data_IF_634847246662
#
_entry.id   IF_634847246662
#
_cell.length_a   1.000
_cell.length_b   1.000
_cell.length_c   1.000
_cell.angle_alpha   90.00
_cell.angle_beta   90.00
_cell.angle_gamma   90.00
#
_symmetry.space_group_name_H-M   'P 1'
#
loop_
_entity.id
_entity.type
_entity.pdbx_description
1 polymer ?
#
# COMPACT_ATOMS: atom_id res chain seq x y z
N UNK A 1 -8.21 3.87 15.49
CA UNK A 1 -8.73 2.96 14.56
C UNK A 1 -7.42 2.30 13.79
N UNK A 2 -7.09 1.37 13.88
CA UNK A 2 -6.18 0.99 12.94
C UNK A 2 -6.79 0.24 11.66
N UNK A 3 -6.31 0.96 10.47
CA UNK A 3 -7.02 0.69 8.92
C UNK A 3 -5.91 -0.36 8.21
N UNK A 4 -5.73 -1.35 8.96
CA UNK A 4 -5.19 -2.67 8.75
C UNK A 4 -5.97 -3.85 8.48
N UNK A 5 -6.23 -4.38 7.43
CA UNK A 5 -6.93 -5.09 6.69
C UNK A 5 -6.19 -6.55 7.00
N UNK A 6 -6.77 -7.29 6.96
CA UNK A 6 -5.96 -8.83 7.27
C UNK A 6 -5.25 -9.25 5.98
N UNK A 7 -3.92 -9.92 6.29
CA UNK A 7 -3.37 -9.74 4.87
C UNK A 7 -3.42 -10.83 3.68
N UNK A 8 -4.41 -11.37 3.92
CA UNK A 8 -5.20 -12.43 2.97
C UNK A 8 -5.66 -11.39 1.95
N UNK A 9 -6.61 -10.36 2.18
CA UNK A 9 -7.38 -9.51 2.00
C UNK A 9 -6.74 -8.69 0.86
N UNK A 10 -5.31 -8.05 1.17
CA UNK A 10 -4.22 -7.18 0.54
C UNK A 10 -3.98 -7.70 0.17
N UNK A 11 -3.93 -8.88 0.17
CA UNK A 11 -2.62 -9.51 -0.86
C UNK A 11 -3.90 -9.97 -2.33
N UNK A 12 -5.02 -10.77 -1.97
CA UNK A 12 -5.86 -10.83 -2.89
C UNK A 12 -6.41 -9.26 -3.50
N UNK A 13 -6.57 -8.56 -3.08
CA UNK A 13 -7.51 -6.73 -3.89
C UNK A 13 -5.99 -6.84 -5.06
N UNK A 14 -4.96 -6.86 -4.41
CA UNK A 14 -3.96 -6.62 -5.53
C UNK A 14 -4.19 -7.72 -6.88
N UNK A 15 -4.62 -8.54 -6.81
CA UNK A 15 -5.01 -9.50 -7.60
C UNK A 15 -5.87 -9.01 -9.31
N UNK A 16 -7.09 -8.05 -8.31
CA UNK A 16 -7.77 -7.93 -8.69
C UNK A 16 -8.06 -6.69 -10.29
N UNK A 17 -8.71 -6.98 -10.87
CA UNK A 17 -9.27 -5.89 -11.81
C UNK A 17 -10.29 -4.80 -11.90
N UNK A 18 -10.42 -3.49 -12.17
CA UNK A 18 -11.35 -2.73 -12.12
C UNK A 18 -12.65 -3.41 -11.94
N UNK A 19 -14.02 -3.11 -11.15
CA UNK A 19 -15.32 -3.59 -11.40
C UNK A 19 -15.04 -5.04 -11.39
N UNK A 20 -14.09 -5.95 -10.93
CA UNK A 20 -14.63 -7.30 -10.43
C UNK A 20 -15.41 -7.15 -9.39
N UNK A 21 -15.51 -8.56 -9.23
CA UNK A 21 -16.41 -9.06 -8.28
C UNK A 21 -16.41 -10.61 -7.93
N UNK A 22 -15.78 -10.48 -6.64
CA UNK A 22 -14.92 -11.79 -6.47
C UNK A 22 -15.38 -12.77 -4.72
N UNK A 23 -15.42 -13.33 -4.82
CA UNK A 23 -15.47 -14.54 -3.37
C UNK A 23 -13.86 -14.80 -2.94
N UNK A 24 -13.60 -14.22 -2.31
CA UNK A 24 -12.47 -14.87 -1.60
C UNK A 24 -12.15 -15.55 -0.62
N UNK A 25 -11.65 -16.74 -0.53
CA UNK A 25 -11.71 -17.91 0.81
C UNK A 25 -9.76 -17.64 1.39
N UNK A 26 -9.95 -16.85 2.37
CA UNK A 26 -8.62 -16.86 3.08
C UNK A 26 -8.28 -18.14 4.41
N UNK A 27 -7.32 -18.73 4.41
CA UNK A 27 -7.43 -19.48 5.43
C UNK A 27 -6.75 -18.80 6.11
N UNK A 28 -6.72 -19.62 7.21
CA UNK A 28 -6.38 -18.76 8.66
C UNK A 28 -5.05 -18.49 8.92
N UNK A 29 -3.66 -18.77 8.38
CA UNK A 29 -2.40 -18.45 8.20
C UNK A 29 -2.50 -17.34 7.65
N UNK A 30 -3.24 -16.62 6.87
CA UNK A 30 -3.28 -15.21 6.39
C UNK A 30 -4.85 -14.39 6.97
N UNK A 31 -5.28 -15.06 7.50
CA UNK A 31 -6.28 -14.44 8.33
C UNK A 31 -6.18 -13.46 9.89
N UNK A 32 -7.14 -14.50 10.72
CA UNK A 32 -6.62 -14.21 12.14
C UNK A 32 -5.62 -14.97 12.97
N UNK A 33 -5.64 -16.22 12.48
CA UNK A 33 -4.58 -16.70 13.08
C UNK A 33 -4.98 -17.85 13.82
N UNK A 34 -4.08 -18.07 14.49
CA UNK A 34 -4.40 -19.55 15.92
C UNK A 34 -4.92 -18.94 17.27
N UNK A 35 -4.89 -17.65 17.27
CA UNK A 35 -6.19 -16.93 18.18
C UNK A 35 -7.36 -16.38 17.89
N UNK A 36 -8.00 -16.35 19.02
CA UNK A 36 -9.43 -15.75 18.94
C UNK A 36 -9.67 -14.14 18.22
N UNK A 37 -10.24 -13.89 17.27
CA UNK A 37 -9.62 -11.97 17.28
C UNK A 37 -11.21 -11.39 17.65
N UNK A 38 -11.57 -10.67 18.10
CA UNK A 38 -12.38 -10.02 18.27
C UNK A 38 -12.36 -8.71 17.47
N UNK A 39 -13.69 -8.95 16.48
CA UNK A 39 -14.31 -8.14 15.20
C UNK A 39 -15.53 -7.02 15.84
N UNK A 40 -15.70 -6.06 15.32
CA UNK A 40 -16.78 -4.77 16.08
C UNK A 40 -17.82 -5.47 15.97
N UNK A 41 -18.20 -6.50 15.12
CA UNK A 41 -19.81 -7.03 15.20
C UNK A 41 -19.55 -8.80 15.48
N UNK A 42 -18.55 -9.29 15.87
CA UNK A 42 -18.37 -10.64 15.84
C UNK A 42 -16.85 -11.12 16.78
N UNK A 43 -17.06 -12.54 17.41
CA UNK A 43 -15.96 -12.74 17.46
C UNK A 43 -15.67 -14.11 16.61
N UNK A 44 -14.33 -14.29 15.98
CA UNK A 44 -13.97 -14.93 14.90
C UNK A 44 -12.34 -15.93 15.65
N UNK A 45 -13.37 -17.33 16.08
CA UNK A 45 -12.70 -18.23 16.45
C UNK A 45 -11.28 -19.11 16.00
N UNK A 46 -10.09 -18.85 16.43
CA UNK A 46 -9.37 -19.91 16.47
C UNK A 46 -9.01 -20.38 15.49
N UNK A 47 -8.11 -20.41 14.51
CA UNK A 47 -8.08 -21.21 12.97
C UNK A 47 -8.91 -21.16 12.15
N UNK A 48 -10.00 -20.31 12.38
CA UNK A 48 -11.03 -20.43 10.94
C UNK A 48 -10.65 -19.46 9.93
N UNK A 49 -10.94 -20.28 8.46
CA UNK A 49 -11.08 -19.75 6.94
C UNK A 49 -11.77 -18.47 6.93
N UNK A 50 -11.87 -17.44 6.55
CA UNK A 50 -13.44 -16.62 6.35
C UNK A 50 -13.05 -15.85 5.07
N UNK A 51 -14.08 -15.86 4.56
CA UNK A 51 -14.84 -15.91 3.45
C UNK A 51 -15.44 -13.79 3.37
N UNK A 52 -14.64 -13.41 1.90
CA UNK A 52 -15.01 -12.00 1.51
C UNK A 52 -15.77 -11.84 0.37
N UNK A 53 -17.36 -11.60 -0.17
CA UNK A 53 -17.64 -11.01 -1.23
C UNK A 53 -17.51 -9.28 -1.30
N UNK A 54 -16.11 -9.51 -2.45
CA UNK A 54 -15.18 -8.55 -2.87
C UNK A 54 -15.75 -7.54 -4.15
N UNK A 55 -15.97 -6.45 -4.30
CA UNK A 55 -16.09 -5.24 -5.00
C UNK A 55 -14.78 -4.72 -5.13
N UNK A 56 -14.10 -4.67 -6.27
CA UNK A 56 -12.92 -3.99 -7.01
C UNK A 56 -13.49 -2.14 -7.05
N UNK A 57 -14.10 -1.26 -7.02
CA UNK A 57 -14.81 -0.03 -7.43
C UNK A 57 -13.60 0.50 -8.36
N UNK A 58 -12.91 0.92 -7.44
CA UNK A 58 -11.64 1.98 -8.30
C UNK A 58 -9.96 1.37 -7.76
N UNK A 59 -9.16 1.43 -8.31
CA UNK A 59 -7.49 1.79 -7.98
C UNK A 59 -7.43 2.77 -9.39
N UNK A 60 -5.75 2.86 -8.62
CA UNK A 60 -4.83 3.96 -9.52
C UNK A 60 -3.35 2.92 -9.12
N UNK A 61 -3.05 2.57 -10.58
CA UNK A 61 -1.86 2.12 -10.84
C UNK A 61 -0.83 3.44 -10.80
N UNK A 62 0.12 2.93 -9.84
CA UNK A 62 1.43 4.33 -10.03
C UNK A 62 2.00 3.80 -11.51
N UNK A 63 2.58 4.35 -11.44
CA UNK A 63 3.71 4.54 -13.08
C UNK A 63 4.97 3.99 -12.53
N UNK A 64 5.53 2.21 -13.30
CA UNK A 64 6.14 2.11 -13.06
C UNK A 64 8.14 3.17 -13.26
N UNK A 65 9.11 3.54 -12.30
CA UNK A 65 10.01 4.15 -12.90
C UNK A 65 10.55 4.39 -14.08
N UNK A 66 10.48 3.00 -14.49
CA UNK A 66 11.17 3.24 -16.42
C UNK A 66 10.00 3.96 -17.65
N UNK A 67 8.51 4.21 -16.74
CA UNK A 67 7.63 4.21 -17.68
C UNK A 67 7.25 5.97 -17.25
N UNK A 68 8.36 6.59 -16.49
CA UNK A 68 8.50 8.34 -16.04
C UNK A 68 9.93 8.90 -16.71
N UNK A 69 9.27 10.26 -17.20
CA UNK A 69 10.27 11.00 -17.09
C UNK A 69 11.17 11.86 -16.00
N UNK A 70 12.50 12.27 -16.24
CA UNK A 70 12.84 13.21 -14.73
C UNK A 70 11.51 14.35 -14.47
N UNK A 71 11.17 14.99 -14.95
CA UNK A 71 9.74 15.78 -14.44
C UNK A 71 8.85 14.71 -13.68
N UNK A 72 8.38 14.00 -14.41
CA UNK A 72 7.77 13.23 -13.58
C UNK A 72 7.94 12.19 -12.31
N UNK A 73 9.33 11.92 -12.26
CA UNK A 73 9.61 11.32 -11.41
C UNK A 73 10.32 12.31 -10.43
N UNK A 74 10.28 13.35 -10.53
CA UNK A 74 10.39 14.52 -9.27
C UNK A 74 9.27 14.76 -9.46
N UNK A 75 7.69 15.08 -9.31
CA UNK A 75 6.43 14.81 -9.03
C UNK A 75 6.08 13.80 -8.73
N UNK A 76 5.82 12.90 -8.81
CA UNK A 76 6.22 11.59 -8.26
C UNK A 76 6.89 11.48 -6.47
N UNK A 77 7.83 11.97 -6.53
CA UNK A 77 8.57 11.78 -5.43
C UNK A 77 8.35 12.54 -4.42
N UNK A 78 8.18 13.95 -4.93
CA UNK A 78 7.33 14.99 -4.56
C UNK A 78 6.39 14.96 -3.23
N UNK A 79 5.14 14.42 -4.40
CA UNK A 79 4.17 13.63 -3.60
C UNK A 79 3.95 12.56 -2.60
N UNK A 80 5.28 11.75 -2.96
CA UNK A 80 5.30 10.47 -1.79
C UNK A 80 6.28 11.42 -0.95
N UNK A 81 6.65 12.41 -0.36
CA UNK A 81 7.09 12.90 0.30
C UNK A 81 5.99 13.63 1.21
N UNK A 82 5.04 14.41 0.60
CA UNK A 82 4.03 14.80 0.88
C UNK A 82 3.34 14.17 1.89
N UNK A 83 2.84 12.79 1.16
CA UNK A 83 2.30 11.93 1.52
C UNK A 83 2.98 11.02 2.63
N UNK A 84 4.26 11.42 2.86
CA UNK A 84 5.28 10.61 4.24
C UNK A 84 4.75 12.26 5.82
N UNK A 85 5.16 13.19 5.18
CA UNK A 85 4.84 14.35 5.99
C UNK A 85 3.70 14.49 6.79
N UNK A 86 2.69 14.29 5.74
CA UNK A 86 1.18 13.97 6.57
C UNK A 86 0.92 12.83 7.37
N UNK A 87 1.48 12.00 7.27
CA UNK A 87 1.33 10.75 8.29
C UNK A 87 2.16 10.55 9.15
N UNK A 88 3.73 11.31 9.15
CA UNK A 88 4.70 11.38 10.40
C UNK A 88 3.68 12.86 11.12
N UNK A 89 3.29 13.61 10.78
CA UNK A 89 2.30 14.28 11.47
C UNK A 89 1.27 14.36 12.27
N UNK A 90 0.82 12.88 11.81
CA UNK A 90 -0.81 12.04 12.16
C UNK A 90 0.24 10.78 13.49
N UNK A 91 1.48 11.21 13.52
CA UNK A 91 2.04 10.11 14.77
C UNK A 91 2.32 8.64 14.01
N UNK A 92 1.73 8.09 12.62
CA UNK A 92 1.44 6.99 12.08
C UNK A 92 3.29 6.95 11.10
N UNK A 93 3.96 6.75 12.08
CA UNK A 93 5.74 6.67 11.58
C UNK A 93 6.49 5.66 10.89
N UNK A 94 5.46 4.55 11.34
CA UNK A 94 6.22 3.30 10.42
C UNK A 94 5.39 3.64 8.78
N UNK A 95 3.88 4.03 8.60
CA UNK A 95 3.97 4.56 7.03
C UNK A 95 4.65 5.87 6.67
N UNK A 96 4.76 6.56 7.45
CA UNK A 96 5.95 7.70 6.63
C UNK A 96 6.91 7.60 6.32
N UNK A 97 7.73 6.07 7.11
CA UNK A 97 8.85 5.65 6.71
C UNK A 97 8.42 5.36 5.37
N UNK A 98 7.84 4.23 4.60
CA UNK A 98 7.50 3.76 3.27
C UNK A 98 7.31 4.81 2.42
N UNK A 99 6.28 5.93 2.97
CA UNK A 99 6.26 6.88 2.07
C UNK A 99 7.57 7.62 1.53
N UNK A 100 8.70 7.93 2.53
CA UNK A 100 9.92 8.85 2.18
C UNK A 100 10.24 7.71 1.52
N UNK A 101 10.80 6.25 1.37
CA UNK A 101 11.65 4.90 0.97
C UNK A 101 10.93 5.14 -0.60
N UNK A 102 9.78 5.30 -0.82
CA UNK A 102 9.12 5.12 -2.30
C UNK A 102 9.26 6.53 -3.31
N UNK A 103 10.05 7.73 -2.50
CA UNK A 103 9.98 9.00 -2.67
C UNK A 103 12.22 8.53 -3.19
N UNK A 104 12.53 8.25 -2.68
CA UNK A 104 14.02 7.71 -2.38
C UNK A 104 13.94 6.61 -3.89
N UNK A 105 12.91 6.07 -3.92
CA UNK A 105 13.27 4.62 -5.25
C UNK A 105 12.80 5.58 -6.67
N UNK A 106 12.37 6.73 -6.58
CA UNK A 106 12.05 7.48 -7.83
C UNK A 106 13.36 7.84 -8.28
N UNK A 107 13.75 8.46 -7.84
CA UNK A 107 15.01 9.81 -7.97
C UNK A 107 16.62 8.34 -8.28
N UNK A 108 16.86 7.13 -7.14
CA UNK A 108 17.90 6.57 -7.26
C UNK A 108 18.40 5.40 -8.50
N UNK A 109 17.25 5.19 -9.17
CA UNK A 109 17.07 4.57 -10.00
C UNK A 109 17.57 5.11 -11.53
N UNK A 110 18.18 6.09 -11.50
CA UNK A 110 18.84 6.91 -12.71
C UNK A 110 19.87 7.50 -12.79
N UNK A 111 21.32 5.99 -13.33
CA UNK A 111 22.58 6.82 -13.09
C UNK A 111 22.54 7.88 -14.53
N UNK A 112 21.58 8.65 -14.75
CA UNK A 112 21.68 9.93 -15.91
C UNK A 112 21.20 11.34 -14.57
N UNK A 113 21.13 11.33 -13.35
CA UNK A 113 20.52 12.70 -12.65
C UNK A 113 22.24 13.43 -12.62
N UNK A 114 22.77 14.16 -13.46
CA UNK A 114 23.42 15.45 -12.99
C UNK A 114 23.49 15.99 -11.63
N UNK A 115 24.49 16.10 -10.88
CA UNK A 115 23.93 16.75 -9.39
C UNK A 115 23.22 18.22 -9.12
N UNK A 116 23.00 18.66 -10.12
CA UNK A 116 22.42 19.86 -9.95
C UNK A 116 20.79 19.76 -10.14
N UNK A 117 20.29 18.49 -10.84
CA UNK A 117 18.94 18.08 -10.32
C UNK A 117 18.66 17.18 -9.15
N UNK A 118 19.61 17.17 -8.41
CA UNK A 118 19.69 16.48 -6.78
C UNK A 118 19.18 17.50 -5.59
N UNK A 119 19.76 18.61 -5.84
CA UNK A 119 19.33 19.68 -5.37
C UNK A 119 17.72 20.47 -5.12
N UNK A 120 17.12 20.12 -6.37
CA UNK A 120 15.86 20.56 -6.19
C UNK A 120 14.42 19.95 -5.88
N UNK A 121 14.60 18.61 -5.36
CA UNK A 121 13.55 17.52 -4.58
C UNK A 121 14.13 17.64 -3.20
#
# INVERSE_FOLDING_TARGET
MTEQVIHGLDKAVKTMKKGEHALITIQPEYAFGSSESQQELAVVPANSTVYYEVEMVSFMKEKESWEMNTPEKIEAAGKKKEEGNALFKAGKYERASKRYENAVRFIDYDSSFSDEAKKQA
#
